data_IF_932798420264
#
_entry.id   IF_932798420264
#
_cell.length_a   1.000
_cell.length_b   1.000
_cell.length_c   1.000
_cell.angle_alpha   90.00
_cell.angle_beta   90.00
_cell.angle_gamma   90.00
#
_symmetry.space_group_name_H-M   'P 1'
#
loop_
_entity.id
_entity.type
_entity.pdbx_description
1 polymer ?
#
# COMPACT_ATOMS: atom_id res chain seq x y z
N UNK A 1 -35.42 12.18 -17.23
CA UNK A 1 -34.08 11.31 -16.49
C UNK A 1 -32.80 12.48 -16.46
N UNK A 2 -32.86 13.11 -15.10
CA UNK A 2 -31.72 14.05 -15.24
C UNK A 2 -30.52 13.10 -14.89
N UNK A 3 -29.83 12.88 -16.26
CA UNK A 3 -28.45 12.86 -16.40
C UNK A 3 -27.15 13.47 -15.57
N UNK A 4 -27.30 13.25 -14.50
CA UNK A 4 -25.81 14.01 -13.73
C UNK A 4 -24.74 13.93 -14.52
N UNK A 5 -23.75 14.22 -15.63
CA UNK A 5 -22.71 14.07 -15.74
C UNK A 5 -21.99 13.57 -14.64
N UNK A 6 -21.24 12.41 -15.02
CA UNK A 6 -20.08 12.12 -14.06
C UNK A 6 -19.14 12.64 -14.70
N UNK A 7 -18.80 14.30 -14.26
CA UNK A 7 -17.87 15.37 -14.76
C UNK A 7 -16.88 15.01 -15.54
N UNK A 8 -16.48 15.44 -16.68
CA UNK A 8 -15.11 15.34 -17.32
C UNK A 8 -13.95 15.26 -16.17
N UNK A 9 -13.91 16.12 -14.93
CA UNK A 9 -12.90 16.08 -14.07
C UNK A 9 -12.59 14.02 -13.63
N UNK A 10 -13.63 13.33 -13.96
CA UNK A 10 -13.62 12.08 -13.15
C UNK A 10 -12.63 10.75 -14.14
N UNK A 11 -12.85 11.37 -15.83
CA UNK A 11 -12.28 10.52 -16.55
C UNK A 11 -10.76 11.25 -16.85
N UNK A 12 -10.46 12.44 -16.34
CA UNK A 12 -9.12 13.13 -17.19
C UNK A 12 -8.59 13.15 -15.71
N UNK A 13 -9.17 13.50 -14.41
CA UNK A 13 -8.35 12.93 -13.47
C UNK A 13 -7.98 11.50 -13.31
N UNK A 14 -8.47 10.51 -13.55
CA UNK A 14 -7.98 9.19 -13.40
C UNK A 14 -6.81 9.24 -14.48
N UNK A 15 -7.12 9.48 -15.42
CA UNK A 15 -6.04 9.48 -17.09
C UNK A 15 -4.67 10.12 -16.08
N UNK A 16 -4.37 11.46 -15.74
CA UNK A 16 -3.56 11.97 -15.01
C UNK A 16 -2.92 11.04 -14.23
N UNK A 17 -3.49 10.76 -13.34
CA UNK A 17 -3.15 9.85 -12.05
C UNK A 17 -2.67 8.70 -12.51
N UNK A 18 -2.98 7.88 -13.35
CA UNK A 18 -2.76 6.52 -14.26
C UNK A 18 -1.29 7.34 -14.67
N UNK A 19 -1.18 8.21 -15.46
CA UNK A 19 0.24 8.77 -16.18
C UNK A 19 0.99 9.24 -14.92
N UNK A 20 0.46 9.37 -14.08
CA UNK A 20 1.49 10.24 -12.60
C UNK A 20 2.13 8.75 -12.47
N UNK A 21 1.95 7.88 -12.27
CA UNK A 21 1.84 6.51 -11.32
C UNK A 21 2.72 5.94 -12.61
N UNK A 22 2.66 5.82 -13.62
CA UNK A 22 3.11 4.86 -14.79
C UNK A 22 4.54 5.84 -15.55
N UNK A 23 4.63 6.98 -14.71
CA UNK A 23 6.26 7.81 -15.39
C UNK A 23 7.25 7.99 -13.95
N UNK A 24 6.62 6.78 -13.48
CA UNK A 24 7.69 6.85 -12.29
C UNK A 24 9.17 5.73 -12.17
N UNK A 25 10.01 6.69 -12.41
CA UNK A 25 11.26 5.42 -12.94
C UNK A 25 11.62 4.17 -12.08
N UNK A 26 11.14 4.15 -10.69
CA UNK A 26 10.90 3.21 -9.63
C UNK A 26 10.05 3.05 -8.74
N UNK A 27 9.76 2.13 -8.20
CA UNK A 27 9.24 1.69 -7.41
C UNK A 27 9.05 2.92 -6.09
N UNK A 28 10.46 2.81 -5.40
CA UNK A 28 10.17 4.06 -4.53
C UNK A 28 9.88 5.06 -5.08
N UNK A 29 10.00 6.04 -6.18
CA UNK A 29 9.12 6.96 -6.77
C UNK A 29 7.88 6.89 -7.15
N UNK A 30 7.51 5.49 -7.32
CA UNK A 30 6.12 4.79 -7.54
C UNK A 30 5.32 5.37 -5.86
N UNK A 31 6.00 4.46 -5.03
CA UNK A 31 5.14 5.05 -3.78
C UNK A 31 4.97 6.18 -3.11
N UNK A 32 6.33 6.89 -3.46
CA UNK A 32 5.88 8.45 -2.98
C UNK A 32 4.60 9.34 -3.83
N UNK A 33 4.70 9.01 -5.07
CA UNK A 33 3.61 9.57 -5.75
C UNK A 33 2.28 8.92 -5.33
N UNK A 34 2.55 7.65 -4.91
CA UNK A 34 1.19 7.15 -4.71
C UNK A 34 0.60 7.59 -3.18
N UNK A 35 1.99 8.14 -2.17
CA UNK A 35 1.24 8.20 -0.88
C UNK A 35 0.89 9.73 -0.86
N UNK A 36 1.93 10.78 -1.84
CA UNK A 36 1.20 11.82 -1.90
C UNK A 36 -0.31 12.05 -2.78
N UNK A 37 -0.62 11.28 -3.70
CA UNK A 37 -1.81 11.55 -4.04
C UNK A 37 -3.11 10.72 -2.59
N UNK A 38 -2.68 9.85 -2.30
CA UNK A 38 -3.45 9.47 -0.96
C UNK A 38 -4.11 10.51 0.02
N UNK A 39 -2.70 11.20 -0.02
CA UNK A 39 -2.93 12.14 1.22
C UNK A 39 -3.49 13.69 0.79
N UNK A 40 -3.56 13.58 -0.74
CA UNK A 40 -4.28 15.40 -1.23
C UNK A 40 -5.55 14.95 -1.58
N UNK A 41 -6.05 13.30 -1.73
CA UNK A 41 -8.00 13.01 -1.68
C UNK A 41 -7.99 12.28 -0.54
N UNK A 42 -7.49 12.52 0.60
CA UNK A 42 -7.85 12.49 1.95
C UNK A 42 -8.10 11.16 2.22
N UNK A 43 -7.51 9.88 1.75
CA UNK A 43 -8.11 8.38 1.60
C UNK A 43 -7.17 8.17 2.74
N UNK A 44 -5.98 7.98 2.40
CA UNK A 44 -5.02 7.67 3.86
C UNK A 44 -3.86 8.49 4.16
N UNK A 45 -3.06 8.39 5.24
CA UNK A 45 -2.11 8.87 5.16
C UNK A 45 -0.52 8.75 4.96
N UNK A 46 -0.58 7.60 4.58
CA UNK A 46 0.36 7.00 3.63
C UNK A 46 -0.18 5.57 2.98
N UNK A 47 0.95 5.23 1.49
CA UNK A 47 0.63 4.27 1.00
C UNK A 47 1.99 3.32 0.80
N UNK A 48 1.71 2.53 0.94
CA UNK A 48 3.12 1.12 0.51
C UNK A 48 2.77 0.20 -0.70
N UNK A 49 3.72 -0.02 -1.37
CA UNK A 49 3.61 -1.32 -1.91
C UNK A 49 4.33 -2.61 -1.69
N UNK A 50 3.51 -3.70 -1.58
CA UNK A 50 4.15 -4.99 -1.65
C UNK A 50 4.59 -6.07 -2.53
N UNK A 51 5.30 -6.28 -2.69
CA UNK A 51 5.15 -7.33 -4.24
C UNK A 51 6.02 -8.73 -3.27
N UNK A 52 4.91 -9.69 -3.87
CA UNK A 52 4.96 -11.34 -3.45
C UNK A 52 5.59 -11.74 -4.84
N UNK A 53 7.20 -12.58 -4.12
CA UNK A 53 7.78 -13.16 -5.37
C UNK A 53 7.51 -14.83 -5.15
N UNK A 54 6.66 -15.18 -5.93
CA UNK A 54 6.32 -17.18 -5.42
C UNK A 54 7.35 -18.15 -5.95
N UNK A 55 8.68 -17.43 -6.42
CA UNK A 55 9.47 -18.69 -6.71
C UNK A 55 10.42 -18.47 -4.97
N UNK A 56 10.48 -17.22 -4.60
CA UNK A 56 11.31 -17.50 -3.27
C UNK A 56 10.29 -17.30 -2.27
N UNK A 57 9.34 -17.39 -1.98
CA UNK A 57 8.32 -17.10 -1.09
C UNK A 57 8.91 -15.69 0.00
N UNK A 58 8.98 -14.60 -0.96
CA UNK A 58 9.74 -13.99 -0.17
C UNK A 58 8.51 -12.31 -0.53
N UNK A 59 8.56 -11.44 0.68
CA UNK A 59 7.89 -9.82 0.12
C UNK A 59 8.70 -8.97 0.57
N UNK A 60 8.99 -8.09 -0.24
CA UNK A 60 8.88 -6.60 -0.85
C UNK A 60 8.50 -5.23 -0.34
N UNK A 61 8.69 -4.65 0.75
CA UNK A 61 7.58 -3.68 1.03
C UNK A 61 8.80 -2.10 0.92
N UNK A 62 7.87 -1.79 -0.06
CA UNK A 62 8.44 -0.35 -0.75
C UNK A 62 7.20 0.48 0.20
N UNK A 63 8.03 2.32 1.18
CA UNK A 63 7.27 3.24 1.27
C UNK A 63 7.95 4.33 1.33
N UNK A 64 7.68 5.17 1.57
CA UNK A 64 7.81 7.04 1.47
C UNK A 64 7.51 6.75 3.02
N UNK A 65 8.93 7.49 3.77
CA UNK A 65 8.60 7.98 4.71
C UNK A 65 8.98 9.88 5.10
N UNK A 66 8.78 10.22 5.95
CA UNK A 66 8.16 12.10 6.14
C UNK A 66 10.18 12.31 5.33
N UNK A 67 10.33 11.99 5.60
CA UNK A 67 12.15 12.27 4.98
C UNK A 67 12.76 11.83 3.43
N UNK A 68 11.95 12.12 3.26
CA UNK A 68 12.21 11.26 1.04
C UNK A 68 13.10 10.09 1.09
N UNK A 69 13.57 9.41 2.24
CA UNK A 69 14.57 8.14 2.60
C UNK A 69 13.26 7.16 2.10
N UNK A 70 13.17 6.54 0.89
CA UNK A 70 12.22 4.86 0.70
C UNK A 70 12.63 3.87 1.36
N UNK A 71 11.68 3.31 2.18
CA UNK A 71 11.79 2.43 2.47
C UNK A 71 11.90 1.26 1.83
N UNK A 72 13.05 0.18 1.79
CA UNK A 72 13.08 -0.77 0.72
C UNK A 72 13.78 -1.66 2.08
N UNK A 73 12.15 -2.55 2.33
CA UNK A 73 12.11 -3.70 3.20
C UNK A 73 11.95 -5.22 2.38
N UNK A 74 12.91 -5.80 2.21
CA UNK A 74 13.59 -7.20 1.89
C UNK A 74 13.59 -8.40 3.44
N UNK A 75 12.51 -8.86 3.54
CA UNK A 75 12.81 -9.81 4.58
C UNK A 75 12.09 -11.21 4.38
N UNK A 76 12.88 -12.04 4.31
CA UNK A 76 12.95 -13.53 4.27
C UNK A 76 11.52 -14.30 4.66
N UNK A 77 10.92 -13.49 5.93
CA UNK A 77 10.52 -14.19 7.24
C UNK A 77 8.46 -13.79 7.35
N UNK A 78 9.27 -12.41 8.32
CA UNK A 78 7.97 -11.90 9.20
C UNK A 78 7.34 -11.21 8.29
N UNK A 79 7.28 -10.41 7.19
CA UNK A 79 6.04 -9.98 5.93
C UNK A 79 5.53 -11.01 4.86
N UNK A 80 6.24 -12.29 4.96
CA UNK A 80 5.77 -13.27 3.95
C UNK A 80 4.95 -13.95 4.83
N UNK A 81 4.90 -14.08 6.30
CA UNK A 81 4.15 -15.11 7.03
C UNK A 81 3.23 -14.01 7.94
N UNK A 82 2.83 -12.74 7.50
CA UNK A 82 2.34 -12.20 8.01
C UNK A 82 1.03 -11.41 7.37
N UNK A 83 0.80 -10.12 7.35
CA UNK A 83 -0.35 -10.02 6.27
C UNK A 83 -0.62 -10.21 5.27
N UNK A 84 0.85 -10.48 4.37
CA UNK A 84 0.89 -11.05 2.99
C UNK A 84 0.13 -12.49 2.65
N UNK A 85 0.65 -13.15 3.38
CA UNK A 85 0.01 -14.54 4.04
C UNK A 85 -1.10 -14.95 3.92
N UNK A 86 -2.14 -13.80 4.86
CA UNK A 86 -3.43 -13.91 5.01
C UNK A 86 -4.18 -13.45 4.03
N UNK A 87 -3.75 -12.73 3.28
CA UNK A 87 -4.14 -12.71 1.33
C UNK A 87 -3.76 -13.52 0.60
N UNK A 88 -2.86 -14.22 0.50
CA UNK A 88 -2.70 -15.12 -0.15
C UNK A 88 -3.41 -16.19 -0.29
N UNK A 89 -3.83 -16.90 1.30
CA UNK A 89 -4.86 -17.71 1.58
C UNK A 89 -6.03 -17.32 1.07
N UNK A 90 -6.48 -15.94 1.58
CA UNK A 90 -8.00 -15.45 1.28
C UNK A 90 -7.44 -13.82 0.77
N UNK A 91 -7.80 -14.15 -0.25
CA UNK A 91 -7.75 -12.43 -1.39
C UNK A 91 -8.75 -11.70 -1.39
N UNK A 92 -9.38 -11.18 -0.05
CA UNK A 92 -10.06 -10.52 0.63
C UNK A 92 -9.06 -9.21 1.48
N UNK A 93 -9.44 -8.10 0.85
CA UNK A 93 -8.94 -6.98 2.00
C UNK A 93 -8.84 -7.05 2.96
N UNK A 94 -7.85 -7.22 3.27
CA UNK A 94 -7.38 -6.89 5.18
C UNK A 94 -7.36 -5.59 5.93
N UNK A 95 -8.58 -4.88 6.53
CA UNK A 95 -9.03 -4.03 7.17
C UNK A 95 -8.69 -4.38 8.86
N UNK A 96 -7.60 -3.44 9.47
CA UNK A 96 -7.90 -3.57 11.11
C UNK A 96 -7.17 -2.36 11.79
N UNK A 97 -7.16 -2.45 13.08
CA UNK A 97 -6.84 -0.80 13.76
C UNK A 97 -5.40 -1.38 13.94
N UNK A 98 -4.84 -0.57 14.43
CA UNK A 98 -3.33 -0.80 15.22
C UNK A 98 -3.27 -2.13 16.21
N UNK A 99 -4.45 -1.84 17.09
CA UNK A 99 -4.35 -3.03 18.41
C UNK A 99 -4.48 -4.78 17.82
N UNK A 100 -5.24 -4.73 16.81
CA UNK A 100 -5.54 -5.90 16.38
C UNK A 100 -4.67 -6.05 15.58
N UNK A 101 -3.94 -5.08 14.87
CA UNK A 101 -2.70 -5.42 14.15
C UNK A 101 -1.41 -5.82 14.85
N UNK A 102 -1.43 -5.47 15.91
CA UNK A 102 -0.17 -5.96 16.97
C UNK A 102 -0.46 -7.11 17.51
N UNK A 103 -1.59 -7.68 17.97
CA UNK A 103 -2.05 -8.36 18.19
C UNK A 103 -1.98 -10.12 17.29
N UNK A 104 -2.05 -9.60 16.17
CA UNK A 104 -2.11 -10.39 15.01
C UNK A 104 -0.49 -10.77 14.49
N UNK A 105 0.26 -9.62 14.46
CA UNK A 105 1.39 -9.88 13.85
C UNK A 105 2.34 -9.12 14.82
N UNK A 106 2.35 -9.46 16.50
CA UNK A 106 3.36 -8.68 17.03
C UNK A 106 5.11 -8.53 16.55
N UNK A 107 5.69 -9.51 16.04
CA UNK A 107 6.59 -9.42 15.40
C UNK A 107 6.88 -8.31 14.75
N UNK A 108 5.89 -8.12 13.63
CA UNK A 108 5.94 -6.84 12.39
C UNK A 108 5.89 -5.05 13.35
N UNK A 109 4.57 -5.51 14.45
CA UNK A 109 4.44 -4.59 15.34
C UNK A 109 6.02 -4.20 15.89
N UNK A 110 6.60 -4.82 16.52
CA UNK A 110 8.15 -4.75 17.11
C UNK A 110 8.84 -4.39 16.27
N UNK A 111 8.67 -4.98 14.73
CA UNK A 111 9.97 -4.84 14.04
C UNK A 111 9.94 -3.62 13.15
N UNK A 112 9.23 -2.23 13.55
CA UNK A 112 9.55 -1.04 13.78
C UNK A 112 9.70 -0.37 11.89
N UNK A 113 8.45 -1.52 11.14
CA UNK A 113 8.82 -1.29 9.88
C UNK A 113 7.24 -0.42 9.82
N UNK A 114 6.66 -0.72 10.47
CA UNK A 114 5.16 -0.02 10.56
C UNK A 114 5.01 1.29 11.56
N UNK A 115 4.84 2.57 11.26
CA UNK A 115 4.42 3.48 12.49
C UNK A 115 3.20 3.44 12.86
N UNK A 116 2.84 3.88 14.19
CA UNK A 116 1.55 3.75 15.04
C UNK A 116 0.66 4.58 14.06
N UNK A 117 -0.59 3.90 13.70
CA UNK A 117 -1.51 4.17 12.85
C UNK A 117 -3.02 3.95 13.37
N UNK A 118 -3.82 4.62 12.48
CA UNK A 118 -5.17 4.30 12.89
C UNK A 118 -5.79 3.22 12.83
N UNK A 119 -5.69 3.19 11.08
CA UNK A 119 -6.09 1.88 10.41
C UNK A 119 -5.26 1.26 9.46
N UNK A 120 -5.11 0.09 9.33
CA UNK A 120 -4.30 -0.59 8.13
C UNK A 120 -5.21 -1.22 6.81
N UNK A 121 -4.99 -0.83 6.22
CA UNK A 121 -5.22 -1.62 4.72
C UNK A 121 -4.59 -2.23 4.18
N UNK A 122 -4.65 -3.37 3.70
CA UNK A 122 -4.26 -4.16 2.77
C UNK A 122 -4.59 -4.22 1.54
N UNK A 123 -4.53 -4.35 0.45
CA UNK A 123 -5.93 -4.76 -0.74
C UNK A 123 -4.92 -5.68 -1.97
N UNK A 124 -5.59 -6.70 -2.42
CA UNK A 124 -4.94 -7.40 -3.61
C UNK A 124 -4.70 -6.43 -4.54
N UNK A 125 -3.94 -5.93 -5.10
CA UNK A 125 -4.22 -5.74 -7.20
C UNK A 125 -4.46 -6.70 -7.34
N UNK A 126 -5.49 -6.85 -8.42
CA UNK A 126 -5.62 -7.82 -9.03
C UNK A 126 -4.31 -7.99 -9.96
N UNK A 127 -4.79 -9.64 -10.54
CA UNK A 127 -3.83 -10.00 -11.69
C UNK A 127 -4.55 -10.04 -12.52
#
# INVERSE_FOLDING_TARGET
MSYTPMSDLGQQGLFDITRTLLQQPDLASLCEALSQLVKRSALADNAAIVLWQAQTQRASYYASREKDTPIKYEDETVLAHGPVRSILSRPDTLHCSYEEFCETWPQLATGGLYPKFGHYCLMPLAA
#
